data_IF_613053277729
#
_entry.id   IF_613053277729
#
_cell.length_a   1.000
_cell.length_b   1.000
_cell.length_c   1.000
_cell.angle_alpha   90.00
_cell.angle_beta   90.00
_cell.angle_gamma   90.00
#
_symmetry.space_group_name_H-M   'P 1'
#
loop_
_entity.id
_entity.type
_entity.pdbx_description
1 polymer ?
#
# COMPACT_ATOMS: atom_id res chain seq x y z
N UNK A 1 -3.48 1.36 -14.59
CA UNK A 1 -3.27 1.65 -13.67
C UNK A 1 -3.39 0.59 -12.79
N UNK A 2 -2.72 0.81 -11.95
CA UNK A 2 -3.06 0.06 -10.30
C UNK A 2 -3.12 0.91 -9.24
N UNK A 3 -3.99 0.84 -8.01
CA UNK A 3 -4.31 1.30 -7.07
C UNK A 3 -3.15 0.52 -5.84
N UNK A 4 -1.99 0.98 -5.63
CA UNK A 4 -1.55 0.51 -4.41
C UNK A 4 -2.03 0.62 -3.33
N UNK A 5 -2.89 1.19 -2.79
CA UNK A 5 -3.62 2.09 -1.67
C UNK A 5 -4.66 2.05 -1.48
N UNK A 6 -6.19 1.72 -1.29
CA UNK A 6 -7.42 2.11 -1.34
C UNK A 6 -8.14 1.57 -0.44
N UNK A 7 -8.95 2.06 0.56
CA UNK A 7 -9.44 1.34 1.45
C UNK A 7 -10.87 1.63 1.10
N UNK A 8 -11.13 0.57 0.25
CA UNK A 8 -12.30 -0.10 -0.43
C UNK A 8 -13.28 -0.78 0.52
N UNK A 9 -12.68 -0.90 1.89
CA UNK A 9 -13.83 -1.72 2.61
C UNK A 9 -14.23 -0.46 3.80
N UNK A 10 -14.03 0.78 4.03
CA UNK A 10 -14.93 1.80 4.43
C UNK A 10 -16.24 1.55 3.50
N UNK A 11 -16.91 2.25 4.55
CA UNK A 11 -18.56 2.46 4.65
C UNK A 11 -18.99 3.41 3.71
N UNK A 12 -18.17 4.37 3.05
CA UNK A 12 -18.71 5.24 1.89
C UNK A 12 -18.81 4.41 0.55
N UNK A 13 -18.00 3.29 0.44
CA UNK A 13 -18.33 2.20 -0.53
C UNK A 13 -19.33 1.48 -0.52
N UNK A 14 -20.02 1.20 0.81
CA UNK A 14 -20.74 0.21 0.66
C UNK A 14 -21.91 -0.15 -0.08
N UNK A 15 -22.36 1.16 -0.52
CA UNK A 15 -23.81 1.34 -1.62
C UNK A 15 -22.77 1.36 -2.66
N UNK A 16 -23.85 0.77 -3.89
CA UNK A 16 -23.51 0.82 -4.84
C UNK A 16 -21.93 0.08 -5.61
N UNK A 17 -21.11 -0.17 -4.90
CA UNK A 17 -19.55 -1.10 -5.08
C UNK A 17 -19.76 -2.18 -6.58
N UNK A 18 -20.24 -2.20 -6.48
CA UNK A 18 -20.56 -2.71 -7.89
C UNK A 18 -20.24 -2.14 -9.30
N UNK A 19 -21.54 -1.23 -9.50
CA UNK A 19 -21.15 -0.21 -10.24
C UNK A 19 -19.99 0.83 -10.04
N UNK A 20 -19.37 1.01 -8.84
CA UNK A 20 -18.22 1.79 -8.31
C UNK A 20 -17.27 1.60 -8.98
N UNK A 21 -16.95 0.11 -9.08
CA UNK A 21 -15.53 -0.79 -9.60
C UNK A 21 -15.97 -1.56 -10.94
N UNK A 22 -16.80 -1.24 -11.55
CA UNK A 22 -16.98 -0.86 -12.85
C UNK A 22 -16.71 0.14 -13.56
N UNK A 23 -16.95 1.27 -13.17
CA UNK A 23 -16.78 2.65 -13.68
C UNK A 23 -15.16 2.93 -13.18
N UNK A 24 -14.44 2.11 -12.28
CA UNK A 24 -12.91 2.00 -12.03
C UNK A 24 -12.57 1.31 -13.15
N UNK A 25 -12.95 0.19 -13.46
CA UNK A 25 -12.48 -0.75 -14.56
C UNK A 25 -12.23 -0.09 -15.96
N UNK A 26 -13.51 0.48 -15.93
CA UNK A 26 -13.89 1.16 -17.43
C UNK A 26 -12.87 2.59 -17.86
N UNK A 27 -12.30 3.11 -16.87
CA UNK A 27 -11.13 4.15 -16.71
C UNK A 27 -10.04 4.06 -16.56
N UNK A 28 -9.83 2.55 -16.81
CA UNK A 28 -8.20 2.25 -16.97
C UNK A 28 -7.76 1.59 -15.41
N UNK A 29 -8.37 1.32 -14.15
CA UNK A 29 -7.26 0.76 -13.06
C UNK A 29 -7.78 -0.93 -13.00
N UNK A 30 -6.93 -1.26 -13.81
CA UNK A 30 -6.57 -2.72 -13.48
C UNK A 30 -6.47 -3.54 -12.13
N UNK A 31 -6.36 -3.32 -10.95
CA UNK A 31 -6.29 -3.59 -10.06
C UNK A 31 -6.27 -2.76 -8.65
N UNK A 32 -6.59 -2.99 -7.65
CA UNK A 32 -6.75 -2.03 -6.43
C UNK A 32 -6.09 -3.03 -4.97
N UNK A 33 -5.39 -2.30 -3.85
CA UNK A 33 -4.93 -3.07 -3.14
C UNK A 33 -5.41 -2.31 -2.20
N UNK A 34 -5.87 -3.41 -1.20
CA UNK A 34 -6.76 -2.99 0.14
C UNK A 34 -6.31 -3.50 1.25
N UNK A 35 -5.14 -2.42 1.94
CA UNK A 35 -5.32 -2.83 2.88
C UNK A 35 -6.12 -2.77 4.50
N UNK A 36 -5.77 -3.74 5.61
CA UNK A 36 -6.29 -3.68 6.86
C UNK A 36 -5.88 -2.58 7.65
N UNK A 37 -5.98 -1.77 8.54
CA UNK A 37 -5.33 -1.37 9.63
C UNK A 37 -5.63 -1.67 11.14
N UNK A 38 -6.41 -2.67 11.69
CA UNK A 38 -6.81 -3.37 12.14
C UNK A 38 -7.18 -4.76 12.38
N UNK A 39 -7.34 -5.55 13.84
CA UNK A 39 -7.93 -6.73 14.11
C UNK A 39 -9.09 -6.81 13.39
N UNK A 40 -10.25 -5.56 13.92
CA UNK A 40 -11.68 -6.16 13.54
C UNK A 40 -11.74 -5.70 12.10
N UNK A 41 -11.28 -4.80 11.36
CA UNK A 41 -11.37 -4.79 9.68
C UNK A 41 -10.87 -6.37 8.96
N UNK A 42 -10.28 -7.29 9.22
CA UNK A 42 -9.96 -8.48 8.84
C UNK A 42 -10.94 -8.73 7.92
N UNK A 43 -12.03 -9.23 8.40
CA UNK A 43 -13.28 -9.67 8.00
C UNK A 43 -13.89 -8.87 6.95
N UNK A 44 -13.61 -7.93 7.25
CA UNK A 44 -14.48 -7.09 5.64
C UNK A 44 -13.67 -7.05 4.56
N UNK A 45 -12.41 -6.38 5.01
CA UNK A 45 -10.80 -6.63 3.51
C UNK A 45 -10.94 -7.78 3.06
N UNK A 46 -10.78 -8.21 3.99
CA UNK A 46 -10.79 -10.03 3.46
C UNK A 46 -12.07 -10.63 2.19
N UNK A 47 -13.59 -10.46 2.50
CA UNK A 47 -15.21 -10.47 2.34
C UNK A 47 -14.70 -9.68 0.89
N UNK A 48 -14.86 -8.30 1.25
CA UNK A 48 -14.53 -7.79 0.04
C UNK A 48 -13.88 -8.24 -1.66
N UNK A 49 -12.56 -8.67 -0.57
CA UNK A 49 -11.05 -9.32 -2.25
C UNK A 49 -11.60 -10.30 -2.39
N UNK A 50 -12.25 -11.24 -1.32
CA UNK A 50 -12.53 -12.61 -2.00
C UNK A 50 -13.91 -12.25 -3.35
N UNK A 51 -14.57 -11.56 -3.09
CA UNK A 51 -16.07 -11.12 -4.16
C UNK A 51 -15.43 -10.34 -5.65
N UNK A 52 -14.26 -10.22 -5.47
CA UNK A 52 -13.65 -9.55 -6.55
C UNK A 52 -11.96 -9.99 -6.46
N UNK A 53 -11.74 -11.52 -6.60
CA UNK A 53 -10.93 -11.67 -6.52
C UNK A 53 -9.61 -11.59 -7.51
N UNK A 54 -9.81 -10.93 -8.82
CA UNK A 54 -8.85 -10.96 -10.19
C UNK A 54 -8.97 -9.63 -9.88
N UNK A 55 -9.39 -8.38 -8.65
CA UNK A 55 -9.07 -6.78 -9.03
C UNK A 55 -9.05 -6.44 -7.85
N UNK A 56 -9.22 -6.78 -6.55
CA UNK A 56 -9.10 -6.64 -5.32
C UNK A 56 -8.01 -7.39 -4.85
N UNK A 57 -6.99 -6.96 -4.09
CA UNK A 57 -5.90 -7.73 -3.68
C UNK A 57 -5.77 -7.43 -2.09
N UNK A 58 -5.92 -8.51 -0.99
CA UNK A 58 -6.27 -7.56 0.31
C UNK A 58 -4.26 -7.77 0.91
N UNK A 59 -4.18 -6.82 2.07
CA UNK A 59 -3.12 -6.72 2.61
C UNK A 59 -3.61 -6.74 4.08
N UNK A 60 -3.23 -7.20 5.20
CA UNK A 60 -3.26 -7.52 6.17
C UNK A 60 -2.10 -6.11 7.41
N UNK A 61 -2.84 -5.56 8.31
CA UNK A 61 -1.33 -5.28 9.03
C UNK A 61 -2.30 -4.36 10.43
N UNK A 62 -2.05 -4.05 11.36
CA UNK A 62 -1.98 -3.02 12.71
C UNK A 62 -0.88 -1.57 12.23
N UNK A 63 -2.14 -0.91 11.80
CA UNK A 63 -1.73 0.45 11.44
C UNK A 63 -1.13 1.21 12.82
N UNK A 64 -0.47 2.37 12.47
CA UNK A 64 0.11 3.06 14.35
C UNK A 64 -1.04 3.08 14.93
N UNK A 65 -2.07 4.16 14.17
CA UNK A 65 -2.68 4.86 15.01
C UNK A 65 -3.49 3.96 15.86
N UNK A 66 -3.82 2.34 15.63
CA UNK A 66 -4.70 1.67 16.25
C UNK A 66 -3.69 0.91 17.26
N UNK A 67 -2.72 0.91 17.28
CA UNK A 67 -1.63 0.67 18.52
C UNK A 67 -2.31 1.07 19.47
N UNK A 68 -2.88 0.37 20.62
CA UNK A 68 -3.79 0.92 21.58
C UNK A 68 -2.72 -0.20 23.18
N UNK A 69 -3.62 -0.23 24.09
CA UNK A 69 -3.36 -1.33 25.09
C UNK A 69 -3.95 -2.76 24.84
N UNK A 70 -4.40 -2.52 24.00
CA UNK A 70 -4.67 -4.36 23.21
C UNK A 70 -3.97 -4.60 22.32
N UNK A 71 -3.29 -3.84 21.79
CA UNK A 71 -1.51 -3.91 20.66
C UNK A 71 -1.45 -5.50 20.24
N UNK A 72 -0.77 -6.15 21.27
CA UNK A 72 -0.57 -7.44 21.38
C UNK A 72 -1.77 -8.29 21.35
N UNK A 73 -2.70 -8.14 21.60
CA UNK A 73 -4.02 -8.94 21.51
C UNK A 73 -4.78 -8.60 19.55
N UNK A 74 -4.50 -7.60 19.36
CA UNK A 74 -4.19 -7.48 17.89
C UNK A 74 -3.73 -8.21 16.92
N UNK A 75 -2.30 -8.25 17.00
CA UNK A 75 -1.07 -8.36 16.57
C UNK A 75 -1.61 -10.15 16.25
N UNK A 76 -1.70 -10.65 17.92
CA UNK A 76 -1.84 -12.09 17.66
C UNK A 76 -3.36 -12.85 16.79
N UNK A 77 -4.54 -11.62 16.43
CA UNK A 77 -5.36 -11.49 15.42
C UNK A 77 -5.18 -11.46 14.48
N UNK A 78 -4.52 -10.70 13.75
CA UNK A 78 -3.94 -10.02 12.84
C UNK A 78 -2.61 -11.45 12.39
N UNK A 79 -1.80 -12.09 12.62
CA UNK A 79 -1.52 -12.73 12.64
C UNK A 79 -1.88 -14.48 12.34
N UNK A 80 -2.46 -14.77 12.82
CA UNK A 80 -3.77 -15.78 13.45
C UNK A 80 -4.08 -15.37 11.44
N UNK A 81 -4.74 -14.78 11.22
CA UNK A 81 -5.41 -14.68 9.66
C UNK A 81 -4.29 -14.68 8.64
N UNK A 82 -3.50 -13.81 8.74
CA UNK A 82 -2.47 -13.99 7.78
C UNK A 82 -1.57 -15.45 7.72
N UNK A 83 -1.39 -16.18 8.74
CA UNK A 83 -1.18 -17.88 8.82
C UNK A 83 -2.41 -18.29 7.90
N UNK A 84 -3.24 -18.27 8.18
CA UNK A 84 -4.52 -18.83 7.51
C UNK A 84 -4.57 -18.68 6.12
N UNK A 85 -4.37 -17.39 5.59
CA UNK A 85 -4.34 -17.00 4.38
C UNK A 85 -3.13 -17.87 3.65
N UNK A 86 -1.92 -17.50 4.37
CA UNK A 86 -0.10 -17.86 3.72
C UNK A 86 -0.11 -19.63 3.41
N UNK A 87 -0.92 -20.19 4.68
CA UNK A 87 -0.07 -21.88 4.92
C UNK A 87 -1.03 -21.95 4.28
N UNK A 88 -2.16 -21.80 3.19
CA UNK A 88 -3.39 -22.67 2.49
C UNK A 88 -2.41 -23.51 1.29
N UNK A 89 -2.42 -24.91 1.91
CA UNK A 89 -2.12 -25.94 1.01
C UNK A 89 -2.80 -26.85 0.19
N UNK A 90 -3.58 -25.70 -0.41
CA UNK A 90 -4.50 -26.30 -1.41
C UNK A 90 -3.91 -26.62 -2.98
N UNK A 91 -2.32 -27.00 -3.01
CA UNK A 91 -2.13 -26.99 -4.21
C UNK A 91 -2.30 -28.77 -4.03
N UNK A 92 -2.97 -29.53 -4.96
CA UNK A 92 -3.21 -31.01 -5.34
C UNK A 92 -2.54 -31.58 -5.08
N UNK A 93 -0.76 -31.20 -4.63
CA UNK A 93 0.67 -32.00 -5.01
C UNK A 93 1.16 -31.66 -3.30
N UNK A 94 0.86 -30.77 -2.42
CA UNK A 94 1.52 -30.47 -1.36
C UNK A 94 2.77 -29.32 -1.61
N UNK A 95 3.18 -29.18 -2.56
CA UNK A 95 3.86 -28.51 -3.31
C UNK A 95 3.77 -27.17 -2.79
N UNK A 96 5.35 -26.45 -1.54
CA UNK A 96 5.40 -24.65 -0.95
C UNK A 96 5.58 -24.48 -3.10
N UNK A 97 5.38 -23.64 -3.57
CA UNK A 97 5.42 -22.73 -4.32
C UNK A 97 6.24 -21.51 -3.82
N UNK A 98 7.60 -20.84 -4.13
CA UNK A 98 7.83 -19.96 -3.73
C UNK A 98 6.63 -18.97 -4.21
N UNK A 99 6.35 -17.45 -3.46
CA UNK A 99 5.53 -16.90 -3.75
C UNK A 99 5.79 -15.97 -5.20
N UNK A 100 6.64 -16.10 -5.43
CA UNK A 100 6.63 -14.98 -6.63
C UNK A 100 6.22 -16.08 -8.19
N UNK A 101 6.04 -17.48 -7.62
CA UNK A 101 5.73 -18.52 -8.93
C UNK A 101 3.74 -19.27 -8.38
N UNK A 102 3.79 -18.43 -7.40
CA UNK A 102 2.07 -19.27 -7.54
C UNK A 102 1.56 -18.07 -8.16
N UNK A 103 0.24 -19.01 -9.10
CA UNK A 103 -0.82 -18.08 -9.53
C UNK A 103 -1.67 -17.27 -8.46
N UNK A 104 -1.84 -15.95 -9.62
CA UNK A 104 -3.07 -15.20 -8.66
C UNK A 104 -4.15 -15.69 -7.95
N UNK A 105 -4.42 -16.49 -8.21
CA UNK A 105 -5.71 -17.51 -7.50
C UNK A 105 -5.46 -18.45 -6.08
N UNK A 106 -4.16 -18.53 -5.95
CA UNK A 106 -3.34 -18.62 -4.68
C UNK A 106 -2.81 -17.94 -3.47
N UNK A 107 -2.46 -16.33 -4.49
CA UNK A 107 -2.13 -15.56 -3.16
C UNK A 107 -2.96 -14.94 -2.67
N UNK A 108 -3.61 -15.47 -1.37
CA UNK A 108 -4.67 -14.76 -0.56
C UNK A 108 -4.30 -13.55 0.27
N UNK A 109 -2.93 -12.77 0.30
CA UNK A 109 -2.33 -11.60 0.96
C UNK A 109 -1.06 -11.52 -0.38
N UNK A 110 -1.24 -10.02 -0.67
CA UNK A 110 0.05 -9.43 -1.42
C UNK A 110 0.58 -8.47 -1.27
N UNK A 111 0.77 -8.11 0.72
CA UNK A 111 1.72 -7.66 1.36
C UNK A 111 1.04 -7.72 2.98
N UNK A 112 1.85 -7.52 4.03
CA UNK A 112 1.62 -6.92 5.15
C UNK A 112 1.48 -5.42 4.83
N UNK A 113 0.66 -5.01 5.53
CA UNK A 113 -0.09 -3.81 5.63
C UNK A 113 -1.48 -3.74 5.81
N UNK A 114 -1.84 -2.25 6.49
CA UNK A 114 -0.79 -0.83 5.99
C UNK A 114 -0.15 -0.78 7.98
N UNK A 115 0.85 -0.63 7.80
CA UNK A 115 2.32 -0.55 9.13
C UNK A 115 2.94 0.15 9.20
N UNK A 116 3.80 0.68 10.19
CA UNK A 116 4.54 2.03 10.32
C UNK A 116 4.21 2.75 11.54
N UNK A 117 4.74 3.86 11.62
CA UNK A 117 4.55 5.43 12.77
C UNK A 117 3.96 6.11 12.50
N UNK A 118 3.44 6.54 13.44
CA UNK A 118 2.47 7.67 13.29
C UNK A 118 2.71 8.58 14.50
N UNK A 119 3.01 10.00 15.15
CA UNK A 119 3.60 10.76 15.67
C UNK A 119 2.76 11.91 15.90
N UNK A 120 1.80 11.64 14.93
CA UNK A 120 1.26 13.20 14.36
C UNK A 120 0.07 13.27 15.80
N UNK A 121 -0.71 12.57 15.77
CA UNK A 121 -1.98 12.38 16.84
C UNK A 121 -1.56 12.02 18.15
N UNK A 122 -0.80 11.21 18.31
CA UNK A 122 -0.97 10.82 19.69
C UNK A 122 0.47 9.94 19.50
N UNK A 123 1.67 10.02 20.86
CA UNK A 123 2.66 9.47 20.97
C UNK A 123 2.86 8.63 22.27
N UNK A 124 1.32 8.67 22.88
CA UNK A 124 1.30 7.67 24.31
C UNK A 124 2.09 6.33 23.91
N UNK A 125 1.45 5.68 22.57
CA UNK A 125 2.11 4.24 22.22
C UNK A 125 3.15 4.41 21.27
N UNK A 126 4.04 5.15 21.17
CA UNK A 126 5.04 5.46 20.65
C UNK A 126 6.24 4.05 20.34
N UNK A 127 6.67 3.60 21.98
CA UNK A 127 6.86 2.60 21.96
C UNK A 127 6.43 1.09 21.71
N UNK A 128 5.52 0.82 21.54
CA UNK A 128 4.46 -0.20 21.45
C UNK A 128 4.38 -0.21 19.75
N UNK A 129 4.07 1.42 18.85
CA UNK A 129 4.11 1.63 17.56
C UNK A 129 5.29 0.74 16.70
N UNK A 130 6.91 1.00 17.41
CA UNK A 130 7.86 0.29 17.41
C UNK A 130 7.89 -1.45 17.41
N UNK A 131 7.19 -1.48 18.47
CA UNK A 131 7.42 -3.27 18.82
C UNK A 131 6.35 -3.68 17.74
N UNK A 132 5.29 -3.14 17.51
CA UNK A 132 4.45 -3.49 16.56
C UNK A 132 5.06 -3.20 15.24
N UNK A 133 5.43 -2.69 14.72
CA UNK A 133 6.25 -2.74 13.20
C UNK A 133 7.23 -3.67 13.28
N UNK A 134 8.00 -3.37 14.10
CA UNK A 134 9.46 -4.72 14.08
C UNK A 134 8.67 -6.29 13.72
N UNK A 135 7.40 -6.31 15.09
CA UNK A 135 7.08 -7.77 14.58
C UNK A 135 6.59 -8.17 13.17
N UNK A 136 5.62 -7.24 12.54
CA UNK A 136 5.15 -7.52 11.46
C UNK A 136 5.50 -7.14 10.26
N UNK A 137 7.13 -6.83 10.34
CA UNK A 137 8.02 -6.63 9.09
C UNK A 137 8.98 -8.00 9.28
N UNK A 138 8.64 -8.80 10.72
CA UNK A 138 9.25 -9.98 10.98
C UNK A 138 8.25 -11.01 10.24
N UNK A 139 7.02 -10.82 9.82
CA UNK A 139 5.96 -11.74 9.29
C UNK A 139 6.21 -11.29 7.69
N UNK A 140 6.35 -10.14 7.22
CA UNK A 140 6.49 -9.77 5.77
C UNK A 140 8.33 -10.46 5.31
N UNK A 141 9.29 -11.08 6.10
CA UNK A 141 10.15 -12.00 6.26
C UNK A 141 10.25 -13.06 6.00
N UNK A 142 9.23 -13.57 6.93
CA UNK A 142 8.43 -14.82 6.71
C UNK A 142 8.34 -15.32 6.19
N UNK A 143 6.88 -14.46 5.42
CA UNK A 143 6.30 -14.82 4.31
C UNK A 143 6.86 -14.35 2.95
N UNK A 144 7.91 -14.01 2.99
CA UNK A 144 8.41 -13.04 1.69
C UNK A 144 7.51 -12.01 1.05
N UNK A 145 6.70 -11.63 1.85
CA UNK A 145 5.80 -10.11 1.30
C UNK A 145 5.87 -9.19 1.62
N UNK A 146 5.99 -8.18 0.46
CA UNK A 146 5.81 -6.77 0.72
C UNK A 146 5.34 -6.10 1.88
N UNK A 147 6.03 -4.59 2.06
CA UNK A 147 5.07 -4.31 3.16
C UNK A 147 4.61 -3.04 2.71
N UNK A 148 3.52 -1.97 3.10
CA UNK A 148 2.79 -1.10 3.17
C UNK A 148 3.21 -0.01 4.39
N UNK A 149 4.00 0.62 4.10
CA UNK A 149 4.80 1.94 5.27
C UNK A 149 4.29 2.70 5.85
N UNK A 150 3.24 3.16 6.71
CA UNK A 150 2.44 4.25 6.89
C UNK A 150 4.18 4.97 7.88
N UNK A 151 4.12 6.32 7.36
CA UNK A 151 4.95 7.46 8.35
C UNK A 151 4.67 8.89 8.25
N UNK A 152 4.29 9.15 9.29
CA UNK A 152 3.51 10.27 9.54
C UNK A 152 4.75 11.12 10.73
N UNK A 153 4.91 12.29 11.28
CA UNK A 153 6.10 12.99 11.72
C UNK A 153 6.75 11.77 12.50
N UNK A 154 7.38 10.77 12.04
CA UNK A 154 7.74 9.56 12.58
C UNK A 154 9.33 8.88 11.70
N UNK A 155 9.76 10.05 10.28
CA UNK A 155 10.29 8.93 9.39
C UNK A 155 11.92 8.81 9.90
N UNK A 156 12.62 9.47 10.58
CA UNK A 156 13.58 8.82 11.17
C UNK A 156 13.94 7.27 11.70
N UNK A 157 12.69 7.33 12.81
CA UNK A 157 12.60 5.84 13.16
C UNK A 157 11.94 4.92 12.55
N UNK A 158 11.13 5.47 11.74
CA UNK A 158 10.46 4.58 10.90
C UNK A 158 12.12 3.95 9.60
N UNK A 159 12.90 4.97 8.99
CA UNK A 159 14.03 4.47 8.58
C UNK A 159 15.03 3.77 8.90
N UNK A 160 15.37 3.67 10.39
CA UNK A 160 15.86 2.95 11.40
C UNK A 160 15.67 1.39 11.32
N UNK A 161 14.15 1.35 11.42
CA UNK A 161 13.48 0.15 11.27
C UNK A 161 13.75 -0.73 10.17
N UNK A 162 13.07 0.31 8.92
CA UNK A 162 13.22 0.05 7.89
C UNK A 162 15.01 -0.95 7.65
N UNK A 163 16.34 -0.81 8.51
CA UNK A 163 17.39 -0.86 8.13
C UNK A 163 17.16 -2.15 8.91
N UNK A 164 17.01 -2.45 9.84
CA UNK A 164 16.67 -3.62 10.91
C UNK A 164 16.17 -5.19 9.62
N UNK A 165 15.46 -4.42 8.45
CA UNK A 165 15.12 -5.91 7.89
C UNK A 165 15.64 -5.53 6.48
N UNK A 166 16.60 -5.91 5.98
CA UNK A 166 17.52 -5.73 4.77
C UNK A 166 16.53 -6.17 3.55
N UNK A 167 16.07 -7.69 3.81
CA UNK A 167 15.88 -8.73 3.06
C UNK A 167 14.11 -8.01 2.61
N UNK A 168 13.70 -7.25 3.20
CA UNK A 168 12.57 -6.71 3.06
C UNK A 168 12.38 -5.49 2.13
N UNK A 169 11.08 -5.83 1.49
CA UNK A 169 10.78 -4.51 0.10
C UNK A 169 9.61 -4.04 0.71
N UNK A 170 9.23 -3.12 -0.11
CA UNK A 170 7.67 -2.54 0.08
C UNK A 170 7.56 -1.23 -0.96
N UNK A 171 6.70 -0.43 -0.32
CA UNK A 171 6.11 1.07 -0.18
C UNK A 171 5.85 1.78 0.93
N UNK A 172 7.03 2.97 0.97
CA UNK A 172 6.56 4.15 1.84
C UNK A 172 5.19 4.98 1.02
N UNK A 173 4.19 4.30 1.24
CA UNK A 173 2.80 5.54 1.08
C UNK A 173 2.52 6.40 1.68
N UNK A 174 1.61 6.91 0.85
CA UNK A 174 1.28 8.32 0.86
C UNK A 174 2.57 9.71 1.02
N UNK A 175 3.55 9.26 0.53
CA UNK A 175 4.86 9.62 0.28
C UNK A 175 5.00 10.79 -0.08
N UNK A 176 5.43 12.31 1.05
CA UNK A 176 5.17 13.41 0.95
C UNK A 176 6.62 14.01 1.74
N UNK A 177 7.80 13.19 1.74
CA UNK A 177 9.23 13.61 2.44
C UNK A 177 9.66 14.25 1.51
N UNK A 178 11.07 14.65 2.13
CA UNK A 178 12.18 15.51 1.50
C UNK A 178 12.58 14.59 0.13
N UNK A 179 13.40 15.32 -0.95
CA UNK A 179 14.33 14.27 -1.91
C UNK A 179 15.57 13.67 -1.01
N UNK A 180 16.02 13.87 -0.05
CA UNK A 180 17.16 13.19 0.64
C UNK A 180 16.18 12.11 1.11
N UNK A 181 14.90 12.02 2.08
CA UNK A 181 14.24 11.25 2.50
C UNK A 181 13.56 10.42 1.10
N UNK A 182 13.44 10.94 0.15
CA UNK A 182 12.97 9.34 -0.44
C UNK A 182 14.38 9.24 -1.66
N UNK A 183 15.26 9.58 -1.65
CA UNK A 183 16.69 9.19 -2.13
C UNK A 183 16.95 8.05 -1.19
N UNK A 184 16.92 8.09 0.17
CA UNK A 184 17.23 7.07 1.52
C UNK A 184 15.71 5.90 1.13
N UNK A 185 14.72 5.93 1.02
CA UNK A 185 14.23 4.95 1.11
C UNK A 185 14.18 4.35 -0.79
N UNK A 186 14.39 4.60 -1.70
CA UNK A 186 15.11 4.31 -2.92
C UNK A 186 16.34 3.79 -2.68
N UNK A 187 16.97 3.83 -2.07
CA UNK A 187 18.70 3.20 -2.08
C UNK A 187 18.51 1.99 -1.06
N UNK A 188 17.03 1.66 0.01
CA UNK A 188 17.02 0.79 0.53
C UNK A 188 15.95 -0.34 -0.03
N UNK A 189 16.01 0.06 -1.37
CA UNK A 189 15.15 -0.68 -2.38
C UNK A 189 13.69 -0.95 -2.25
N UNK A 190 13.42 0.16 -1.18
CA UNK A 190 11.62 0.59 -1.14
C UNK A 190 11.12 1.48 -2.37
N UNK A 191 9.99 1.29 -2.52
CA UNK A 191 9.29 2.26 -3.52
C UNK A 191 8.52 2.98 -2.91
N UNK A 192 8.05 4.71 -3.52
CA UNK A 192 7.16 5.75 -3.14
C UNK A 192 5.94 5.69 -3.40
N UNK A 193 5.20 5.65 -2.99
CA UNK A 193 3.84 5.73 -3.05
C UNK A 193 2.79 6.46 -3.15
N UNK A 194 2.76 7.48 -4.42
CA UNK A 194 2.45 8.66 -4.98
C UNK A 194 1.41 9.10 -4.97
N UNK A 195 0.31 9.63 -4.77
CA UNK A 195 -1.26 10.20 -4.45
C UNK A 195 -1.58 11.65 -4.63
N UNK A 196 -2.67 11.63 -4.37
CA UNK A 196 -3.22 12.91 -4.63
C UNK A 196 -2.73 13.98 -4.35
N UNK A 197 -1.78 13.97 -3.17
CA UNK A 197 -1.19 14.98 -2.76
C UNK A 197 -0.33 15.88 -3.47
N UNK A 198 0.69 15.52 -4.69
CA UNK A 198 1.55 15.67 -5.37
C UNK A 198 1.06 17.24 -6.49
N UNK A 199 -0.49 16.69 -6.18
CA UNK A 199 -1.42 18.08 -7.58
C UNK A 199 -1.89 19.55 -6.43
N UNK A 200 -1.35 18.84 -5.00
CA UNK A 200 -1.94 20.27 -4.29
C UNK A 200 -1.00 21.47 -4.61
N UNK A 201 -1.64 22.63 -4.59
CA UNK A 201 -0.83 23.90 -4.95
C UNK A 201 0.26 23.78 -4.27
N UNK A 202 0.37 23.99 -3.15
CA UNK A 202 1.49 24.31 -1.67
C UNK A 202 2.34 23.03 -2.11
N UNK A 203 1.95 22.03 -2.12
CA UNK A 203 3.19 20.47 -2.08
C UNK A 203 4.14 20.85 -3.14
N UNK A 204 4.95 20.65 -2.06
CA UNK A 204 6.65 20.23 -2.61
C UNK A 204 7.25 18.97 -3.72
N UNK A 205 6.34 18.14 -3.22
CA UNK A 205 6.87 16.76 -3.38
C UNK A 205 7.04 16.69 -5.58
N UNK A 206 6.30 17.33 -5.97
CA UNK A 206 7.11 17.49 -7.36
C UNK A 206 8.70 18.12 -7.41
N UNK A 207 9.27 18.86 -6.87
CA UNK A 207 10.16 19.59 -7.05
C UNK A 207 11.42 18.30 -5.69
N UNK A 208 10.80 17.50 -5.20
CA UNK A 208 11.52 16.59 -4.50
C UNK A 208 11.57 15.00 -4.88
N UNK A 209 11.05 14.98 -5.92
CA UNK A 209 11.19 13.82 -6.68
C UNK A 209 12.00 13.98 -8.04
N UNK A 210 12.44 15.26 -8.01
CA UNK A 210 13.42 15.49 -9.65
C UNK A 210 14.92 14.87 -9.23
N UNK A 211 14.77 13.81 -9.81
CA UNK A 211 16.41 12.80 -10.02
C UNK A 211 15.88 11.52 -9.40
N UNK A 212 14.91 11.35 -8.73
CA UNK A 212 14.05 9.99 -8.37
C UNK A 212 13.89 9.42 -9.87
N UNK A 213 14.46 8.18 -9.51
CA UNK A 213 14.30 7.07 -10.79
C UNK A 213 12.64 6.53 -10.96
N UNK A 214 12.02 6.76 -12.11
CA UNK A 214 10.59 6.67 -12.11
C UNK A 214 10.35 5.03 -11.71
N UNK A 215 11.08 3.97 -12.02
CA UNK A 215 11.04 3.14 -11.71
C UNK A 215 11.22 2.28 -10.03
N UNK A 216 11.04 3.84 -9.33
CA UNK A 216 10.54 3.76 -7.76
C UNK A 216 9.69 4.34 -7.52
N UNK A 217 8.69 4.37 -8.32
CA UNK A 217 7.31 5.17 -7.84
C UNK A 217 6.20 4.05 -8.08
N UNK A 218 5.24 4.37 -7.08
CA UNK A 218 4.18 3.06 -8.03
C UNK A 218 2.80 4.39 -6.95
N UNK A 219 1.59 4.20 -8.22
CA UNK A 219 0.47 4.77 -7.99
C UNK A 219 -0.09 4.36 -7.00
N UNK A 220 -1.09 5.43 -5.92
CA UNK A 220 -1.90 5.07 -4.98
C UNK A 220 -3.05 6.33 -5.28
N UNK A 221 -4.35 5.82 -4.28
CA UNK A 221 -5.11 7.06 -3.75
C UNK A 221 -5.39 7.14 -2.51
N UNK A 222 -4.91 6.92 -1.66
CA UNK A 222 -5.19 6.40 -0.14
C UNK A 222 -6.93 6.80 -0.15
N UNK A 223 -7.73 6.43 -1.18
CA UNK A 223 -9.17 6.50 -1.17
C UNK A 223 -9.81 5.82 0.07
N UNK A 224 -10.93 6.44 0.74
CA UNK A 224 -11.95 7.75 -0.15
C UNK A 224 -10.80 8.97 0.60
N UNK A 225 -9.67 9.16 1.07
CA UNK A 225 -9.19 10.27 1.45
C UNK A 225 -8.32 10.81 0.46
N UNK A 226 -7.97 12.10 0.51
CA UNK A 226 -6.69 12.49 0.09
C UNK A 226 -6.64 13.02 -1.49
N UNK A 227 -8.22 12.99 -2.08
CA UNK A 227 -8.25 13.06 -3.60
C UNK A 227 -7.65 14.73 -4.25
N UNK A 228 -7.28 14.17 -5.62
CA UNK A 228 -6.63 15.18 -6.38
C UNK A 228 -7.16 16.24 -6.62
N UNK A 229 -6.64 17.41 -7.40
CA UNK A 229 -7.02 18.44 -7.54
C UNK A 229 -7.56 17.88 -9.48
N UNK A 230 -9.20 18.34 -9.94
CA UNK A 230 -9.65 19.27 -8.46
C UNK A 230 -10.97 18.80 -7.65
N UNK A 231 -10.11 17.69 -7.52
CA UNK A 231 -11.73 17.01 -6.88
C UNK A 231 -11.59 17.02 -5.40
N UNK A 232 -10.75 18.13 -4.58
CA UNK A 232 -10.11 18.27 -3.19
C UNK A 232 -11.37 18.08 -2.28
N UNK A 233 -11.74 17.64 -1.23
CA UNK A 233 -13.13 17.71 -0.23
C UNK A 233 -13.70 16.46 -0.96
N UNK A 234 -14.15 15.97 -1.67
CA UNK A 234 -15.13 14.82 -2.37
C UNK A 234 -14.41 13.54 -1.86
N UNK A 235 -15.01 12.71 -1.90
CA UNK A 235 -14.80 10.94 -1.24
C UNK A 235 -13.68 10.51 -3.34
N UNK A 236 -12.10 10.29 -2.81
CA UNK A 236 -11.53 10.12 -3.59
C UNK A 236 -11.77 8.88 -4.35
N UNK A 237 -11.10 8.30 -5.43
CA UNK A 237 -11.78 7.25 -6.47
C UNK A 237 -10.38 6.80 -7.37
N UNK A 238 -10.05 5.39 -7.51
CA UNK A 238 -8.74 5.08 -8.06
C UNK A 238 -8.81 5.57 -9.30
N UNK A 239 -9.79 5.64 -10.46
CA UNK A 239 -9.98 6.54 -11.55
C UNK A 239 -8.94 8.04 -11.73
N UNK A 240 -9.14 8.36 -10.61
CA UNK A 240 -8.65 10.07 -10.47
C UNK A 240 -6.50 10.07 -10.30
N UNK A 241 -6.17 8.54 -10.15
CA UNK A 241 -4.72 8.70 -10.35
C UNK A 241 -4.43 9.62 -11.83
N UNK A 242 -5.23 9.39 -12.34
CA UNK A 242 -5.06 9.91 -13.73
C UNK A 242 -4.36 11.43 -13.52
N UNK A 243 -4.83 12.23 -12.44
CA UNK A 243 -4.44 13.61 -12.28
C UNK A 243 -3.23 13.64 -11.94
N UNK A 244 -3.07 12.52 -11.10
CA UNK A 244 -1.10 12.24 -10.43
C UNK A 244 -0.16 11.67 -11.80
N UNK A 245 -0.61 10.84 -12.38
CA UNK A 245 -0.27 10.87 -14.06
C UNK A 245 0.37 12.03 -14.49
N UNK A 246 -0.62 12.41 -14.92
CA UNK A 246 -0.48 13.96 -15.37
C UNK A 246 0.83 14.85 -14.90
N UNK A 247 0.64 15.19 -13.52
CA UNK A 247 1.29 15.72 -12.97
C UNK A 247 2.70 15.19 -12.65
N UNK A 248 2.83 13.84 -12.58
CA UNK A 248 4.39 13.07 -12.75
C UNK A 248 5.06 13.21 -14.09
N UNK A 249 4.33 13.30 -15.38
CA UNK A 249 3.93 13.81 -16.47
C UNK A 249 5.26 14.79 -17.09
N UNK A 250 4.80 15.78 -16.18
CA UNK A 250 5.64 17.59 -16.18
C UNK A 250 6.61 17.14 -15.25
N UNK A 251 6.70 16.47 -14.20
CA UNK A 251 8.10 16.39 -13.12
C UNK A 251 9.14 15.56 -14.26
N UNK A 252 8.47 14.37 -14.79
CA UNK A 252 9.54 13.79 -15.73
C UNK A 252 9.96 13.60 -16.72
N UNK A 253 9.21 14.67 -17.46
CA UNK A 253 9.27 15.32 -18.91
C UNK A 253 8.75 14.27 -19.96
N UNK A 254 7.83 13.85 -19.60
CA UNK A 254 7.69 12.31 -20.67
C UNK A 254 5.95 12.49 -20.68
N UNK A 255 5.40 11.42 -21.25
CA UNK A 255 4.20 11.19 -21.65
C UNK A 255 3.21 10.79 -20.50
N UNK A 256 2.25 11.18 -20.12
CA UNK A 256 1.21 10.11 -19.35
C UNK A 256 1.27 8.93 -19.56
N UNK A 257 1.29 8.27 -20.85
CA UNK A 257 1.15 7.13 -21.07
C UNK A 257 2.29 6.38 -20.54
N UNK A 258 3.67 6.66 -20.49
CA UNK A 258 4.91 6.35 -20.09
C UNK A 258 4.74 6.42 -18.86
N UNK A 259 4.22 7.54 -17.74
CA UNK A 259 4.22 7.29 -16.52
C UNK A 259 3.61 5.99 -16.16
N UNK A 260 1.92 6.15 -16.68
CA UNK A 260 1.13 5.33 -16.58
C UNK A 260 1.85 3.59 -17.04
N UNK A 261 2.69 3.28 -17.80
CA UNK A 261 3.57 2.07 -18.32
C UNK A 261 4.26 1.66 -17.28
N UNK A 262 5.11 2.39 -16.54
CA UNK A 262 6.47 2.33 -16.10
C UNK A 262 5.93 1.99 -14.56
N UNK A 263 5.03 2.89 -13.71
CA UNK A 263 4.29 3.00 -12.36
C UNK A 263 3.60 1.72 -12.37
N UNK A 264 2.87 1.41 -13.70
CA UNK A 264 1.70 -0.21 -13.24
C UNK A 264 2.85 -1.35 -13.45
N UNK A 265 4.16 -1.21 -14.01
CA UNK A 265 5.12 -2.22 -14.10
C UNK A 265 5.78 -2.42 -12.74
N UNK A 266 6.01 -1.43 -12.39
CA UNK A 266 6.56 -1.11 -10.84
C UNK A 266 5.94 -1.94 -9.88
N UNK A 267 4.28 -1.53 -9.86
CA UNK A 267 3.29 -1.93 -8.80
C UNK A 267 3.05 -3.78 -9.09
N UNK A 268 3.16 -4.13 -10.38
CA UNK A 268 3.12 -5.68 -11.03
C UNK A 268 4.85 -5.88 -10.14
N UNK A 269 5.93 -5.36 -10.52
CA UNK A 269 6.96 -6.06 -9.99
C UNK A 269 7.22 -6.68 -8.23
N UNK A 270 6.29 -4.83 -7.39
CA UNK A 270 6.70 -4.87 -6.14
C UNK A 270 6.00 -6.17 -5.67
N UNK A 271 4.63 -5.97 -6.04
CA UNK A 271 3.22 -6.94 -5.05
C UNK A 271 3.04 -8.26 -5.95
N UNK A 272 4.31 -8.61 -7.22
CA UNK A 272 3.78 -9.69 -8.19
C UNK A 272 2.54 -10.01 -8.54
N UNK A 273 2.48 -8.95 -9.13
CA UNK A 273 0.65 -8.93 -9.94
C UNK A 273 0.84 -9.63 -11.11
N UNK A 274 0.37 -10.46 -11.32
CA UNK A 274 0.13 -10.93 -12.65
C UNK A 274 -1.01 -11.49 -13.34
N UNK A 275 -1.71 -9.48 -13.99
CA UNK A 275 -2.79 -9.41 -14.52
C UNK A 275 -2.96 -9.77 -16.15
#
# INVERSE_FOLDING_TARGET
MIDTHCHIDDPQYAEGLDAFLAEQRQDGVQAILVPGVEASSVKDVLAVCDRYPDYLFPALGLHPENVREDWQEQLQTLKAAVDARMNVTDSPKGILYPIAERPIADKKLIAIGEIGLDYHWDVTYKEEQHKAMREQMRWAEQYHLPVMIHSRDATEDTLTILREFPTVRGVMHCFSGSHEVAKQVVDMGYYLGIGGVLTFKNCKLAEHLVGIPLERLVLETDAPYMAPVPYRGKRNESRWMWYVVERLAQVYNCSPEYINEVTTANAKALFVINL
#
